data_IF_632775139250
#
_entry.id   IF_632775139250
#
_cell.length_a   1.000
_cell.length_b   1.000
_cell.length_c   1.000
_cell.angle_alpha   90.00
_cell.angle_beta   90.00
_cell.angle_gamma   90.00
#
_symmetry.space_group_name_H-M   'P 1'
#
loop_
_entity.id
_entity.type
_entity.pdbx_description
1 polymer ?
#
# COMPACT_ATOMS: atom_id res chain seq x y z
N UNK A 1 36.16 54.09 28.04
CA UNK A 1 34.91 53.58 28.04
C UNK A 1 34.96 52.05 26.85
N UNK A 2 34.57 50.86 27.31
CA UNK A 2 34.43 49.67 26.53
C UNK A 2 33.25 49.26 26.23
N UNK A 3 32.53 49.61 25.35
CA UNK A 3 31.33 49.32 24.50
C UNK A 3 31.91 47.67 23.85
N UNK A 4 31.23 46.63 25.01
CA UNK A 4 31.08 45.46 24.64
C UNK A 4 29.78 44.75 23.76
N UNK A 5 29.79 45.40 22.50
CA UNK A 5 28.62 44.20 21.47
C UNK A 5 28.25 43.19 22.11
N UNK A 6 26.99 42.60 22.70
CA UNK A 6 26.84 41.26 22.54
C UNK A 6 26.15 41.31 21.43
N UNK A 7 27.07 39.89 20.69
CA UNK A 7 26.35 39.10 19.62
C UNK A 7 25.11 38.71 20.45
N UNK A 8 24.02 38.79 19.93
CA UNK A 8 22.75 37.15 20.10
C UNK A 8 23.29 36.23 19.24
N UNK A 9 23.22 35.65 19.94
CA UNK A 9 23.06 33.97 19.23
C UNK A 9 21.74 33.72 18.91
N UNK A 10 20.96 33.70 17.37
CA UNK A 10 20.40 33.34 17.38
C UNK A 10 20.27 31.50 17.82
N UNK A 11 19.95 30.79 18.58
CA UNK A 11 20.02 29.33 18.93
C UNK A 11 18.86 29.03 17.39
N UNK A 12 19.47 28.83 16.59
CA UNK A 12 18.72 27.99 15.55
C UNK A 12 18.26 26.35 15.78
N UNK A 13 17.30 26.42 16.85
CA UNK A 13 17.06 24.49 17.31
C UNK A 13 16.58 24.22 15.42
N UNK A 14 17.93 23.40 15.32
CA UNK A 14 17.68 22.21 14.10
C UNK A 14 16.65 21.92 14.95
N UNK A 15 15.49 22.20 13.90
CA UNK A 15 13.84 21.16 13.92
C UNK A 15 14.64 19.65 13.71
N UNK A 16 14.41 18.87 15.00
CA UNK A 16 14.65 17.53 14.75
C UNK A 16 13.83 16.76 13.67
N UNK A 17 15.08 16.25 12.82
CA UNK A 17 13.80 15.49 11.30
C UNK A 17 13.56 14.40 11.68
N UNK A 18 12.11 13.82 11.55
CA UNK A 18 11.74 12.31 11.80
C UNK A 18 12.40 11.36 10.64
N UNK A 19 11.69 11.71 9.86
CA UNK A 19 11.93 11.17 8.11
C UNK A 19 13.19 11.78 8.04
N UNK A 20 14.24 10.74 7.66
CA UNK A 20 15.32 10.97 6.51
C UNK A 20 15.29 12.10 5.49
N UNK A 21 13.98 12.06 4.69
CA UNK A 21 13.69 13.51 3.95
C UNK A 21 13.12 14.71 4.38
N UNK A 22 13.08 14.87 5.58
CA UNK A 22 12.81 16.25 6.32
C UNK A 22 11.09 16.39 5.91
N UNK A 23 9.90 15.56 6.05
CA UNK A 23 8.83 15.12 6.16
C UNK A 23 8.74 15.16 7.42
N UNK A 24 7.08 15.77 7.72
CA UNK A 24 6.64 15.61 8.64
C UNK A 24 5.44 14.29 8.74
N UNK A 25 5.12 14.38 7.66
CA UNK A 25 4.27 13.30 7.37
C UNK A 25 4.40 12.45 6.61
N UNK A 26 4.46 11.01 5.59
CA UNK A 26 4.09 10.32 4.60
C UNK A 26 3.30 9.69 4.77
N UNK A 27 2.15 10.28 3.39
CA UNK A 27 1.33 9.27 3.15
C UNK A 27 1.77 8.50 1.92
N UNK A 28 1.18 7.48 2.03
CA UNK A 28 1.25 6.14 1.48
C UNK A 28 0.30 5.37 0.78
N UNK A 29 0.00 5.29 -0.34
CA UNK A 29 -1.57 4.82 -1.08
C UNK A 29 -1.00 3.28 -1.50
N UNK A 30 -1.90 2.55 -1.47
CA UNK A 30 -1.86 1.38 -2.05
C UNK A 30 -2.96 0.89 -2.73
N UNK A 31 -2.89 0.84 -4.47
CA UNK A 31 -3.16 1.05 -5.55
C UNK A 31 -3.59 -0.57 -5.53
N UNK A 32 -4.41 -0.85 -5.38
CA UNK A 32 -4.76 -2.65 -5.64
C UNK A 32 -5.62 -3.12 -7.33
N UNK A 33 -4.64 -3.81 -7.76
CA UNK A 33 -4.62 -4.44 -9.09
C UNK A 33 -5.10 -5.62 -9.40
N UNK A 34 -6.45 -6.09 -9.10
CA UNK A 34 -6.76 -7.43 -8.89
C UNK A 34 -7.77 -7.92 -10.10
N UNK A 35 -8.68 -6.71 -10.13
CA UNK A 35 -9.79 -7.74 -11.49
C UNK A 35 -8.80 -8.43 -12.72
N UNK A 36 -9.28 -9.65 -12.50
CA UNK A 36 -8.67 -10.76 -13.36
C UNK A 36 -8.19 -11.82 -12.87
N UNK A 37 -7.99 -11.71 -11.42
CA UNK A 37 -7.00 -12.48 -10.39
C UNK A 37 -8.27 -13.03 -9.73
N UNK A 38 -9.40 -12.72 -9.42
CA UNK A 38 -10.38 -13.71 -8.68
C UNK A 38 -11.05 -14.54 -8.89
N UNK A 39 -11.25 -15.68 -7.72
CA UNK A 39 -11.40 -17.24 -8.48
C UNK A 39 -13.06 -16.86 -8.85
N UNK A 40 -13.74 -17.92 -9.10
CA UNK A 40 -15.47 -18.65 -9.06
C UNK A 40 -15.64 -17.99 -7.82
N UNK A 41 -17.52 -17.19 -7.39
CA UNK A 41 -17.66 -16.81 -6.28
C UNK A 41 -16.67 -16.17 -5.71
N UNK A 42 -16.20 -14.91 -5.69
CA UNK A 42 -15.44 -14.64 -5.36
C UNK A 42 -16.10 -13.52 -4.40
N UNK A 43 -15.80 -12.69 -3.47
CA UNK A 43 -16.78 -11.52 -3.20
C UNK A 43 -17.03 -10.48 -3.38
N UNK A 44 -17.71 -10.26 -3.64
CA UNK A 44 -18.83 -9.60 -4.39
C UNK A 44 -20.27 -8.24 -3.97
N UNK A 45 -20.41 -7.57 -4.49
CA UNK A 45 -21.82 -7.22 -3.85
C UNK A 45 -22.70 -7.77 -3.74
N UNK A 46 -22.95 -9.42 -4.03
CA UNK A 46 -23.98 -10.17 -4.61
C UNK A 46 -23.53 -10.87 -3.83
N UNK A 47 -22.44 -11.15 -2.92
CA UNK A 47 -22.30 -12.39 -2.08
C UNK A 47 -23.34 -12.82 -0.96
N UNK A 48 -24.17 -11.71 -0.58
CA UNK A 48 -25.44 -12.35 0.16
C UNK A 48 -26.10 -13.17 0.01
N UNK A 49 -26.58 -13.33 -1.83
CA UNK A 49 -27.48 -14.06 -2.48
C UNK A 49 -26.45 -14.87 -3.60
N UNK A 50 -25.83 -15.95 -3.12
CA UNK A 50 -24.41 -16.40 -4.01
C UNK A 50 -25.33 -17.54 -5.12
N UNK A 51 -25.05 -17.17 -6.19
CA UNK A 51 -25.23 -18.22 -7.40
C UNK A 51 -25.42 -19.90 -7.06
N UNK A 52 -25.83 -20.51 -7.82
CA UNK A 52 -25.06 -21.99 -7.47
C UNK A 52 -24.18 -22.15 -7.93
N UNK A 53 -23.29 -23.34 -7.51
CA UNK A 53 -21.44 -23.45 -7.97
C UNK A 53 -22.21 -24.25 -9.95
N UNK A 54 -20.96 -23.60 -10.60
CA UNK A 54 -21.28 -23.64 -11.87
C UNK A 54 -21.78 -22.87 -12.69
N UNK A 55 -22.68 -21.74 -12.61
CA UNK A 55 -23.73 -20.92 -13.20
C UNK A 55 -22.72 -19.54 -12.43
N UNK A 56 -22.54 -18.98 -13.79
CA UNK A 56 -21.59 -17.53 -14.33
C UNK A 56 -22.60 -16.29 -13.32
N UNK A 57 -21.63 -15.79 -12.23
CA UNK A 57 -22.75 -14.41 -11.94
C UNK A 57 -22.06 -13.35 -12.89
N UNK A 58 -22.83 -13.23 -13.61
CA UNK A 58 -22.22 -12.12 -14.97
C UNK A 58 -22.37 -10.89 -14.32
N UNK A 59 -23.62 -10.24 -13.51
CA UNK A 59 -23.43 -9.01 -12.56
C UNK A 59 -22.05 -8.58 -11.67
N UNK A 60 -21.50 -9.88 -11.24
CA UNK A 60 -20.05 -9.86 -10.12
C UNK A 60 -18.91 -10.01 -11.16
N UNK A 61 -19.41 -10.52 -12.04
CA UNK A 61 -17.73 -10.16 -13.14
C UNK A 61 -17.71 -9.11 -14.21
N UNK A 62 -18.78 -8.42 -13.99
CA UNK A 62 -18.97 -7.16 -14.57
C UNK A 62 -18.48 -5.89 -13.97
N UNK A 63 -18.69 -6.15 -12.29
CA UNK A 63 -18.21 -5.28 -11.39
C UNK A 63 -16.91 -5.84 -11.16
N UNK A 64 -16.42 -6.57 -11.30
CA UNK A 64 -14.94 -6.61 -11.47
C UNK A 64 -14.51 -6.21 -12.58
N UNK A 65 -14.80 -6.44 -13.71
CA UNK A 65 -14.08 -5.73 -15.01
C UNK A 65 -14.57 -3.85 -14.86
N UNK A 66 -15.20 -3.54 -13.79
CA UNK A 66 -15.78 -2.02 -14.22
C UNK A 66 -14.09 -1.78 -13.41
N UNK A 67 -12.89 -2.09 -12.93
CA UNK A 67 -11.76 -1.82 -12.11
C UNK A 67 -10.87 -1.84 -13.55
N UNK A 68 -11.03 -2.75 -14.25
CA UNK A 68 -9.93 -2.65 -15.50
C UNK A 68 -10.63 -1.59 -16.29
N UNK A 69 -11.51 -1.76 -17.15
CA UNK A 69 -12.18 -0.69 -17.83
C UNK A 69 -12.07 0.86 -17.54
N UNK A 70 -12.23 1.05 -16.22
CA UNK A 70 -12.59 2.36 -15.75
C UNK A 70 -11.75 2.98 -14.98
N UNK A 71 -12.19 2.17 -13.79
CA UNK A 71 -11.09 2.52 -11.96
C UNK A 71 -9.99 2.64 -12.21
N UNK A 72 -8.90 1.74 -12.39
CA UNK A 72 -7.56 2.00 -12.63
C UNK A 72 -7.18 3.56 -13.03
N UNK A 73 -7.74 3.33 -14.66
CA UNK A 73 -7.43 4.41 -15.57
C UNK A 73 -8.01 6.02 -14.85
N UNK A 74 -9.02 5.73 -14.12
CA UNK A 74 -9.27 7.32 -13.63
C UNK A 74 -8.13 7.52 -12.37
N UNK A 75 -8.23 6.10 -11.56
CA UNK A 75 -7.20 6.90 -10.66
C UNK A 75 -5.74 7.41 -11.07
N UNK A 76 -5.33 6.43 -12.32
CA UNK A 76 -3.93 6.88 -12.82
C UNK A 76 -3.78 8.52 -13.36
N UNK A 77 -5.12 9.14 -13.76
CA UNK A 77 -5.50 10.49 -14.26
C UNK A 77 -5.46 10.98 -12.95
N UNK A 78 -6.14 10.56 -11.66
CA UNK A 78 -5.59 11.39 -10.65
C UNK A 78 -4.19 11.56 -9.58
N UNK A 79 -3.50 10.85 -10.09
CA UNK A 79 -2.37 10.69 -9.56
C UNK A 79 -1.11 11.70 -10.71
N UNK A 80 -1.89 11.30 -12.27
CA UNK A 80 -0.93 12.18 -12.46
C UNK A 80 -1.21 13.76 -12.65
N UNK A 81 -2.23 14.31 -12.35
CA UNK A 81 -3.10 15.51 -11.81
C UNK A 81 -2.23 16.17 -11.32
N UNK A 82 -2.00 15.23 -10.28
CA UNK A 82 -1.15 15.86 -8.61
C UNK A 82 0.63 15.50 -8.67
N UNK A 83 0.69 14.88 -9.68
CA UNK A 83 2.39 14.74 -9.76
C UNK A 83 2.60 13.46 -8.36
N UNK A 84 1.66 12.42 -8.16
CA UNK A 84 1.50 11.64 -7.37
C UNK A 84 1.90 10.52 -7.56
N UNK A 85 3.21 9.75 -6.82
CA UNK A 85 3.49 8.22 -7.50
C UNK A 85 2.72 7.56 -6.31
N UNK A 86 1.98 6.30 -6.61
CA UNK A 86 1.42 5.41 -5.61
C UNK A 86 2.41 3.93 -5.49
N UNK A 87 2.10 3.14 -4.70
CA UNK A 87 2.24 1.61 -4.96
C UNK A 87 1.21 0.85 -5.54
N UNK A 88 1.25 0.17 -6.25
CA UNK A 88 0.10 -0.50 -6.93
C UNK A 88 0.98 -2.35 -6.54
N UNK A 89 -0.24 -2.87 -5.88
CA UNK A 89 -0.47 -4.47 -5.69
C UNK A 89 -1.05 -4.89 -6.62
N UNK A 90 0.14 -5.61 -7.41
CA UNK A 90 -1.21 -6.33 -8.49
C UNK A 90 -0.75 -8.12 -8.52
N UNK A 91 -1.70 -8.03 -8.91
CA UNK A 91 -1.54 -10.12 -8.89
C UNK A 91 -1.39 -10.33 -10.27
N UNK A 92 -0.71 -11.35 -10.34
CA UNK A 92 -0.14 -12.08 -11.45
C UNK A 92 -0.76 -12.24 -12.58
N UNK A 93 -2.31 -13.01 -12.18
CA UNK A 93 -3.28 -13.45 -12.94
C UNK A 93 -4.05 -12.17 -13.80
N UNK A 94 -4.50 -11.32 -13.25
CA UNK A 94 -4.56 -10.03 -13.18
C UNK A 94 -3.89 -9.12 -14.33
N UNK A 95 -2.63 -9.08 -14.11
CA UNK A 95 -1.64 -8.63 -15.05
C UNK A 95 -1.80 -9.47 -16.39
N UNK A 96 -1.55 -10.69 -16.60
CA UNK A 96 -1.95 -11.52 -17.51
C UNK A 96 -2.67 -11.14 -18.24
N UNK A 97 -4.12 -10.97 -17.34
CA UNK A 97 -5.63 -10.90 -18.08
C UNK A 97 -5.67 -9.08 -18.83
N UNK A 98 -5.04 -8.25 -17.88
CA UNK A 98 -4.85 -7.13 -18.82
C UNK A 98 -3.45 -6.25 -18.43
N UNK A 99 -2.92 -6.51 -19.28
CA UNK A 99 -1.32 -6.35 -19.38
C UNK A 99 -0.75 -5.28 -20.04
N UNK A 100 -2.05 -4.34 -20.57
CA UNK A 100 -1.73 -2.85 -21.30
C UNK A 100 -2.22 -2.21 -19.78
N UNK A 101 -2.94 -2.42 -18.75
CA UNK A 101 -3.58 -1.66 -17.83
C UNK A 101 -1.92 -1.73 -16.67
N UNK A 102 -1.52 -3.22 -16.46
CA UNK A 102 0.15 -3.09 -15.99
C UNK A 102 0.77 -2.52 -16.35
N UNK A 103 1.01 -2.56 -17.54
CA UNK A 103 2.24 -1.32 -18.40
C UNK A 103 1.77 -0.04 -17.81
N UNK A 104 0.39 0.29 -17.89
CA UNK A 104 0.20 1.43 -17.86
C UNK A 104 0.63 2.19 -16.52
N UNK A 105 0.19 1.37 -15.72
CA UNK A 105 0.76 1.62 -14.35
C UNK A 105 1.98 1.50 -14.08
N UNK A 106 3.20 1.44 -14.80
CA UNK A 106 4.28 0.93 -14.33
C UNK A 106 4.89 1.96 -14.99
N UNK A 107 4.50 2.42 -16.58
CA UNK A 107 4.81 3.58 -17.38
C UNK A 107 4.32 4.76 -16.83
N UNK A 108 3.19 5.01 -15.87
CA UNK A 108 3.00 5.99 -14.75
C UNK A 108 4.24 6.58 -13.71
N UNK A 109 5.29 5.69 -13.92
CA UNK A 109 6.55 5.65 -12.89
C UNK A 109 5.75 5.46 -11.38
N UNK A 110 4.81 4.65 -11.02
CA UNK A 110 3.94 4.06 -10.04
C UNK A 110 5.05 2.68 -9.81
N UNK A 111 5.22 2.43 -8.15
CA UNK A 111 5.72 1.33 -8.57
C UNK A 111 4.67 0.07 -8.19
N UNK A 112 5.20 -1.03 -9.19
CA UNK A 112 4.48 -2.76 -8.94
C UNK A 112 5.35 -3.39 -7.60
N UNK A 113 4.49 -3.44 -6.76
CA UNK A 113 4.67 -4.71 -5.94
C UNK A 113 3.33 -5.86 -6.29
N UNK A 114 4.11 -6.75 -5.63
CA UNK A 114 3.32 -8.32 -6.09
C UNK A 114 2.05 -8.55 -4.90
N UNK A 115 1.15 -9.07 -5.47
CA UNK A 115 -0.07 -9.61 -4.72
C UNK A 115 -0.45 -10.98 -4.86
N UNK A 116 0.94 -11.72 -5.05
CA UNK A 116 0.60 -13.52 -5.41
C UNK A 116 0.43 -13.51 -6.70
N UNK A 117 0.15 -14.91 -7.13
CA UNK A 117 -0.17 -14.78 -8.41
C UNK A 117 -1.73 -14.97 -8.86
N UNK A 118 -2.33 -14.79 -8.15
CA UNK A 118 -3.91 -14.80 -8.16
C UNK A 118 -4.48 -14.82 -6.56
N UNK A 119 -6.12 -14.80 -6.61
CA UNK A 119 -6.57 -14.47 -5.49
C UNK A 119 -6.74 -16.02 -4.55
N UNK A 120 -5.57 -16.51 -3.94
CA UNK A 120 -5.51 -17.77 -3.11
C UNK A 120 -5.07 -17.29 -1.25
N UNK A 121 -5.17 -18.11 -1.05
CA UNK A 121 -4.77 -18.54 0.75
C UNK A 121 -3.70 -18.72 0.55
N UNK A 122 -2.69 -18.17 1.65
CA UNK A 122 -0.98 -18.38 1.55
C UNK A 122 -1.43 -18.93 3.04
N UNK A 123 -1.71 -18.74 3.63
CA UNK A 123 -1.87 -19.32 5.39
C UNK A 123 -1.42 -20.57 5.34
N UNK A 124 -2.61 -21.15 4.83
CA UNK A 124 -2.12 -23.03 4.67
C UNK A 124 -1.32 -23.70 3.62
N UNK A 125 -0.31 -22.44 2.74
CA UNK A 125 0.31 -23.30 1.79
C UNK A 125 1.48 -23.50 2.83
N UNK A 126 2.19 -24.98 1.96
CA UNK A 126 3.86 -25.30 2.45
C UNK A 126 4.41 -25.16 2.02
N UNK A 127 5.99 -25.18 1.83
CA UNK A 127 7.07 -24.12 1.73
C UNK A 127 7.51 -23.80 0.62
N UNK A 128 7.22 -25.24 -0.18
CA UNK A 128 7.67 -25.50 -1.83
C UNK A 128 6.69 -24.83 -2.34
N UNK A 129 5.18 -24.76 -2.16
CA UNK A 129 3.77 -24.54 -2.74
C UNK A 129 4.21 -22.75 -2.67
N UNK A 130 4.62 -22.29 -1.42
CA UNK A 130 4.44 -20.93 -1.03
C UNK A 130 5.44 -20.21 -1.66
N UNK A 131 6.26 -21.10 -2.20
CA UNK A 131 7.85 -20.10 -2.46
C UNK A 131 7.46 -20.60 -4.48
N UNK A 132 6.76 -21.33 -4.85
CA UNK A 132 6.50 -21.36 -6.13
C UNK A 132 5.14 -20.39 -6.71
N UNK A 133 4.39 -20.37 -5.67
CA UNK A 133 3.23 -18.76 -5.87
C UNK A 133 3.46 -17.77 -5.87
N UNK A 134 4.32 -17.56 -4.92
CA UNK A 134 5.35 -16.12 -4.72
C UNK A 134 6.06 -15.99 -6.13
N UNK A 135 6.83 -16.91 -6.46
CA UNK A 135 7.51 -16.47 -7.50
C UNK A 135 6.93 -16.59 -9.10
N UNK A 136 5.73 -17.43 -9.54
CA UNK A 136 4.65 -17.17 -10.59
C UNK A 136 4.26 -15.94 -10.35
N UNK A 137 3.84 -15.36 -9.19
CA UNK A 137 3.52 -13.72 -9.33
C UNK A 137 4.22 -12.74 -9.76
N UNK A 138 5.43 -12.88 -8.88
CA UNK A 138 6.33 -12.09 -9.33
C UNK A 138 7.12 -11.74 -11.15
N UNK A 139 7.38 -12.90 -11.17
CA UNK A 139 8.10 -13.58 -12.83
C UNK A 139 6.73 -12.76 -13.82
N UNK A 140 5.31 -13.17 -13.23
CA UNK A 140 4.37 -12.78 -14.36
C UNK A 140 4.26 -11.31 -14.65
N UNK A 141 4.15 -10.39 -13.67
CA UNK A 141 4.01 -8.85 -13.50
C UNK A 141 5.34 -8.99 -13.56
N UNK A 142 6.74 -9.10 -13.53
CA UNK A 142 8.08 -8.55 -14.26
C UNK A 142 8.29 -8.44 -15.51
N UNK A 143 8.25 -9.80 -15.86
CA UNK A 143 7.23 -10.10 -17.63
C UNK A 143 6.56 -9.29 -18.53
N UNK A 144 5.66 -8.26 -17.29
CA UNK A 144 4.78 -6.97 -18.23
C UNK A 144 4.86 -6.37 -18.23
N UNK A 145 5.97 -5.89 -17.13
CA UNK A 145 5.93 -4.36 -16.95
C UNK A 145 7.61 -4.11 -16.59
N UNK A 146 8.80 -4.89 -16.75
CA UNK A 146 9.85 -4.71 -16.78
C UNK A 146 10.06 -4.42 -15.51
N UNK A 147 9.03 -4.48 -14.22
CA UNK A 147 9.63 -3.66 -13.25
C UNK A 147 10.04 -5.16 -12.09
N UNK A 148 10.93 -5.47 -11.67
CA UNK A 148 10.92 -6.51 -10.36
C UNK A 148 10.51 -6.11 -9.49
N UNK A 149 9.46 -6.32 -8.68
CA UNK A 149 8.96 -6.53 -7.31
C UNK A 149 10.13 -6.49 -6.15
N UNK A 150 9.67 -5.54 -5.01
CA UNK A 150 10.59 -5.47 -3.77
C UNK A 150 9.62 -5.62 -3.07
N UNK A 151 8.01 -5.29 -3.07
CA UNK A 151 7.47 -5.14 -2.30
C UNK A 151 6.21 -6.26 -2.31
N UNK A 152 5.89 -7.07 -1.12
CA UNK A 152 4.93 -7.93 -1.63
C UNK A 152 3.19 -7.53 -0.15
N UNK A 153 2.42 -8.13 -0.87
CA UNK A 153 1.17 -7.97 -0.54
C UNK A 153 0.44 -9.62 -0.02
N UNK A 154 0.51 -10.40 0.89
CA UNK A 154 -0.64 -11.39 0.95
C UNK A 154 -1.89 -10.99 0.68
N UNK A 155 -2.79 -12.26 -0.16
CA UNK A 155 -4.27 -12.20 0.15
C UNK A 155 -4.85 -12.13 1.46
N UNK A 156 -5.61 -10.69 1.12
CA UNK A 156 -6.19 -10.58 3.08
C UNK A 156 -5.32 -10.57 4.14
N UNK A 157 -3.87 -10.41 3.94
CA UNK A 157 -2.62 -10.09 4.97
C UNK A 157 -2.76 -11.89 5.43
N UNK A 158 -3.32 -12.20 5.24
CA UNK A 158 -3.17 -13.87 5.92
C UNK A 158 -2.00 -14.36 5.02
N UNK A 159 -0.67 -13.99 5.72
CA UNK A 159 0.33 -15.25 5.48
C UNK A 159 0.45 -16.31 6.17
N UNK A 160 1.30 -17.02 5.50
CA UNK A 160 1.83 -18.23 6.59
C UNK A 160 3.18 -17.48 7.54
N UNK A 161 3.29 -18.62 8.35
CA UNK A 161 4.83 -18.78 9.54
C UNK A 161 6.13 -18.64 8.09
N UNK A 162 5.95 -19.11 6.94
CA UNK A 162 6.95 -19.22 6.02
C UNK A 162 7.16 -18.26 4.84
N UNK A 163 6.50 -17.06 4.83
CA UNK A 163 6.13 -16.40 3.85
C UNK A 163 7.64 -15.23 4.27
N UNK A 164 7.80 -14.85 5.25
CA UNK A 164 9.16 -13.70 5.03
C UNK A 164 9.99 -14.13 5.18
N UNK A 165 10.27 -15.95 5.21
CA UNK A 165 11.56 -16.55 4.55
C UNK A 165 11.98 -16.31 3.12
N UNK A 166 10.58 -16.91 2.69
CA UNK A 166 10.29 -17.01 0.88
C UNK A 166 10.73 -15.70 0.46
N UNK A 167 9.85 -14.51 1.14
CA UNK A 167 10.38 -13.43 0.92
C UNK A 167 11.75 -13.17 0.56
N UNK A 168 12.35 -12.82 2.02
CA UNK A 168 13.58 -12.92 1.69
C UNK A 168 14.41 -13.79 0.65
N UNK A 169 14.34 -14.73 0.95
CA UNK A 169 15.10 -15.66 -0.43
C UNK A 169 15.14 -15.23 -1.77
N UNK A 170 13.68 -15.02 -2.33
CA UNK A 170 13.43 -14.13 -3.23
C UNK A 170 13.98 -12.77 -3.73
N UNK A 171 14.43 -11.69 -2.81
CA UNK A 171 15.10 -11.11 -2.68
C UNK A 171 14.36 -9.81 -2.20
N UNK A 172 12.68 -10.05 -1.93
CA UNK A 172 11.80 -8.56 -1.69
C UNK A 172 12.45 -8.10 -0.40
N UNK A 173 12.73 -6.98 -0.44
CA UNK A 173 12.76 -5.40 0.43
C UNK A 173 11.96 -5.68 2.06
N UNK A 174 10.27 -5.53 1.27
CA UNK A 174 9.35 -5.27 2.43
C UNK A 174 8.20 -5.83 2.22
N UNK A 175 7.65 -6.20 3.38
CA UNK A 175 5.86 -6.50 3.21
C UNK A 175 4.89 -5.88 3.56
N UNK A 176 3.52 -5.73 3.19
CA UNK A 176 2.75 -4.51 4.17
C UNK A 176 1.68 -5.48 4.86
N UNK A 177 1.52 -6.95 5.15
CA UNK A 177 0.55 -7.59 5.80
C UNK A 177 0.67 -7.22 7.55
N UNK A 178 1.12 -6.23 8.13
CA UNK A 178 0.98 -5.71 9.59
C UNK A 178 -0.33 -4.62 9.09
N UNK A 179 -0.15 -4.49 10.88
CA UNK A 179 -1.41 -3.23 11.14
C UNK A 179 -1.18 -2.99 12.42
N UNK A 180 0.09 -2.87 13.24
CA UNK A 180 0.28 -2.65 14.34
C UNK A 180 0.99 -1.51 14.69
N UNK A 181 1.37 -0.50 13.41
CA UNK A 181 2.03 0.55 13.56
C UNK A 181 1.44 1.46 13.04
N UNK A 182 2.25 2.86 13.44
CA UNK A 182 2.19 3.80 12.16
C UNK A 182 2.56 4.49 11.67
N UNK A 183 3.81 3.49 11.91
CA UNK A 183 5.20 4.28 10.91
C UNK A 183 6.05 2.66 10.66
N UNK A 184 7.01 2.91 9.60
CA UNK A 184 7.82 1.39 8.89
C UNK A 184 8.25 1.71 10.15
N UNK A 185 8.81 -0.20 10.01
CA UNK A 185 9.31 -1.13 11.10
C UNK A 185 10.59 -1.80 10.52
N UNK A 186 11.22 -2.38 11.39
CA UNK A 186 12.24 -3.93 10.93
C UNK A 186 11.62 -4.70 12.19
N UNK A 187 11.27 -5.66 10.65
CA UNK A 187 11.82 -7.21 11.53
C UNK A 187 12.67 -7.79 11.15
N UNK A 188 13.21 -8.53 12.36
CA UNK A 188 14.39 -9.50 12.29
C UNK A 188 14.18 -10.85 11.08
N UNK A 189 14.60 -11.34 10.11
CA UNK A 189 14.10 -12.70 9.23
C UNK A 189 15.51 -13.78 8.98
N UNK A 190 15.93 -14.44 9.22
CA UNK A 190 17.39 -15.11 9.67
C UNK A 190 18.59 -14.20 9.89
N UNK A 191 18.23 -13.40 10.66
CA UNK A 191 19.51 -12.38 11.76
C UNK A 191 19.16 -11.34 10.62
N UNK A 192 18.61 -10.98 9.49
CA UNK A 192 18.60 -9.79 8.44
C UNK A 192 17.78 -9.18 8.45
N UNK A 193 17.88 -7.33 8.08
CA UNK A 193 16.73 -6.56 8.56
C UNK A 193 15.64 -7.24 7.56
N UNK A 194 14.63 -6.93 8.10
CA UNK A 194 13.04 -7.05 6.70
C UNK A 194 12.63 -5.54 6.94
N UNK A 195 12.06 -5.33 6.18
CA UNK A 195 11.17 -3.66 6.29
C UNK A 195 9.81 -4.50 6.42
N UNK A 196 9.01 -3.73 7.46
CA UNK A 196 7.55 -3.80 7.85
C UNK A 196 7.11 -2.67 7.18
N UNK A 197 6.29 -2.67 5.99
CA UNK A 197 5.19 -1.44 5.98
C UNK A 197 3.74 -1.26 6.19
N UNK A 198 3.12 -0.80 7.60
CA UNK A 198 2.24 -1.16 7.98
C UNK A 198 0.94 -0.98 6.82
N UNK A 199 -0.14 -2.03 7.07
CA UNK A 199 -1.05 -1.83 6.04
C UNK A 199 -2.69 -0.61 6.62
N UNK A 200 -3.31 -0.78 6.13
CA UNK A 200 -4.24 -0.23 7.14
C UNK A 200 -5.96 -1.19 6.62
N UNK A 201 -6.57 -1.48 7.39
CA UNK A 201 -7.84 -1.78 7.69
C UNK A 201 -9.24 -0.48 7.93
N UNK A 202 -8.29 0.43 8.48
CA UNK A 202 -9.12 1.74 8.77
C UNK A 202 -9.42 2.43 7.31
N UNK A 203 -8.69 2.69 6.79
CA UNK A 203 -8.47 3.60 5.64
C UNK A 203 -8.37 3.07 4.29
N UNK A 204 -9.63 2.30 4.49
CA UNK A 204 -9.95 0.80 3.40
C UNK A 204 -10.90 0.75 2.35
N UNK A 205 -11.06 1.07 1.34
CA UNK A 205 -12.22 1.50 0.72
C UNK A 205 -13.20 0.24 0.67
N UNK A 206 -12.73 -1.10 0.70
CA UNK A 206 -13.41 -2.31 0.37
C UNK A 206 -14.06 -2.60 1.97
N UNK A 207 -13.51 -2.07 3.04
CA UNK A 207 -13.69 -2.06 4.80
C UNK A 207 -14.98 -1.53 4.87
N UNK A 208 -15.00 -0.12 4.16
CA UNK A 208 -15.55 0.89 4.46
C UNK A 208 -16.77 1.06 3.75
N UNK A 209 -16.29 1.39 2.15
CA UNK A 209 -17.60 1.34 1.37
C UNK A 209 -18.16 -0.10 1.03
N UNK A 210 -17.74 -1.18 0.46
CA UNK A 210 -18.37 -2.28 0.39
C UNK A 210 -18.58 -3.33 1.67
N UNK A 211 -17.92 -3.24 2.84
CA UNK A 211 -17.80 -4.06 4.19
C UNK A 211 -18.74 -3.25 5.12
N UNK A 212 -18.90 -1.55 5.14
CA UNK A 212 -19.42 -1.07 6.43
C UNK A 212 -21.05 -0.19 5.97
N UNK A 213 -20.89 -0.28 4.03
CA UNK A 213 -21.59 0.69 3.56
C UNK A 213 -21.53 2.21 3.98
N UNK A 214 -20.32 2.80 3.92
CA UNK A 214 -20.05 4.20 4.30
C UNK A 214 -20.30 4.92 2.37
N UNK A 215 -20.71 6.03 2.91
CA UNK A 215 -20.33 6.72 1.48
C UNK A 215 -19.10 7.15 1.45
N UNK A 216 -19.05 8.22 0.52
CA UNK A 216 -17.98 8.62 -0.13
C UNK A 216 -16.72 9.67 1.17
N UNK A 217 -18.46 10.71 1.56
CA UNK A 217 -17.83 11.86 2.50
C UNK A 217 -18.07 11.21 3.89
N UNK A 218 -18.14 9.76 4.08
CA UNK A 218 -17.84 9.45 5.34
C UNK A 218 -16.23 9.26 5.54
N UNK A 219 -16.06 8.97 4.59
CA UNK A 219 -14.90 8.09 4.19
C UNK A 219 -13.39 9.54 4.05
N UNK A 220 -14.01 10.42 3.32
CA UNK A 220 -13.24 11.47 3.11
C UNK A 220 -13.19 12.49 4.59
N UNK A 221 -13.94 12.17 5.73
CA UNK A 221 -13.82 12.62 6.88
C UNK A 221 -13.06 11.94 7.71
N UNK A 222 -13.09 10.33 7.63
CA UNK A 222 -12.22 10.06 8.26
C UNK A 222 -10.49 10.23 7.79
N UNK A 223 -10.34 9.99 6.64
CA UNK A 223 -8.74 10.21 6.08
C UNK A 223 -8.42 11.65 6.85
N UNK A 224 -9.50 12.63 6.62
CA UNK A 224 -8.94 14.09 7.42
C UNK A 224 -8.80 13.95 8.86
N UNK A 225 -9.37 13.36 9.88
CA UNK A 225 -9.62 13.01 10.38
C UNK A 225 -8.11 12.69 11.09
N UNK A 226 -7.84 11.51 10.52
CA UNK A 226 -6.68 10.67 10.83
C UNK A 226 -4.93 11.12 10.26
N UNK A 227 -5.46 11.77 9.29
CA UNK A 227 -4.82 12.87 8.63
C UNK A 227 -4.17 13.97 9.67
N UNK A 228 -5.49 14.70 10.13
CA UNK A 228 -4.93 15.96 11.49
C UNK A 228 -4.44 15.28 12.56
N UNK A 229 -4.61 13.96 13.26
CA UNK A 229 -3.87 13.37 14.11
C UNK A 229 -2.41 12.72 13.56
N UNK A 230 -2.43 12.13 12.92
CA UNK A 230 -0.82 11.95 12.22
C UNK A 230 -0.46 12.80 12.31
N UNK A 231 -0.42 13.88 11.64
CA UNK A 231 0.58 15.17 10.89
C UNK A 231 0.64 16.28 12.21
N UNK A 232 -0.19 15.94 13.30
CA UNK A 232 -0.08 16.23 14.66
C UNK A 232 1.05 15.67 15.67
N UNK A 233 1.34 14.70 15.55
CA UNK A 233 2.10 13.77 15.98
C UNK A 233 3.35 13.93 15.40
N UNK A 234 3.16 13.94 14.18
CA UNK A 234 4.23 14.06 13.35
C UNK A 234 5.51 15.19 13.29
N UNK A 235 4.81 16.23 13.82
CA UNK A 235 5.67 17.16 14.78
C UNK A 235 6.75 16.70 15.73
N UNK A 236 6.70 15.34 16.30
CA UNK A 236 7.44 15.22 17.15
C UNK A 236 7.88 13.52 17.32
N UNK A 237 7.90 13.30 16.38
CA UNK A 237 8.19 11.47 15.57
C UNK A 237 7.57 11.01 14.72
N UNK A 238 8.02 10.03 14.33
CA UNK A 238 8.05 9.57 12.49
C UNK A 238 6.54 9.12 12.88
N UNK A 239 5.63 10.07 11.57
CA UNK A 239 4.65 8.81 11.57
C UNK A 239 4.12 8.88 9.17
N UNK A 240 3.51 7.91 9.32
CA UNK A 240 2.86 7.34 8.34
C UNK A 240 1.44 7.27 7.96
N UNK A 241 0.68 7.89 7.00
CA UNK A 241 -0.79 7.50 6.81
C UNK A 241 -0.75 6.58 5.52
N UNK A 242 -1.35 5.33 5.26
CA UNK A 242 -1.54 4.18 5.02
C UNK A 242 -2.93 4.54 4.21
N UNK A 243 -2.75 4.50 3.13
CA UNK A 243 -4.86 4.47 2.65
C UNK A 243 -4.51 3.22 1.37
N UNK A 244 -5.64 2.55 1.35
CA UNK A 244 -5.77 1.37 0.43
C UNK A 244 -6.99 1.33 -0.70
N UNK A 245 -6.67 1.51 -2.15
CA UNK A 245 -7.88 1.63 -2.74
C UNK A 245 -7.99 0.42 -3.49
N UNK A 246 -9.00 -0.16 -4.29
CA UNK A 246 -9.32 -1.20 -5.19
C UNK A 246 -9.83 -0.84 -6.18
N UNK A 247 -9.06 -1.55 -7.57
CA UNK A 247 -9.66 -1.14 -8.78
C UNK A 247 -10.79 -0.42 -9.15
N UNK A 248 -12.19 -1.70 -8.64
CA UNK A 248 -13.73 -1.55 -8.94
C UNK A 248 -14.31 -0.44 -8.27
N UNK A 249 -13.38 -0.42 -6.55
CA UNK A 249 -14.34 0.37 -5.65
C UNK A 249 -13.79 2.04 -5.69
N UNK A 250 -12.60 2.06 -5.34
CA UNK A 250 -11.31 3.04 -5.08
C UNK A 250 -11.58 4.53 -6.11
N UNK A 251 -11.34 3.44 -7.66
CA UNK A 251 -11.47 3.97 -8.86
C UNK A 251 -12.98 4.47 -9.05
N UNK A 252 -13.73 4.41 -8.45
CA UNK A 252 -15.74 4.75 -8.78
C UNK A 252 -15.06 6.20 -9.01
N UNK A 253 -16.18 7.39 -9.77
CA UNK A 253 -16.13 7.99 -9.51
C UNK A 253 -16.29 9.12 -8.45
N UNK A 254 -17.24 8.38 -7.29
CA UNK A 254 -17.22 9.42 -6.24
C UNK A 254 -16.14 9.32 -5.41
N UNK A 255 -15.44 8.22 -5.10
CA UNK A 255 -13.98 7.72 -4.14
C UNK A 255 -12.91 8.50 -5.17
N UNK A 256 -12.97 8.54 -6.31
CA UNK A 256 -11.85 9.41 -6.80
C UNK A 256 -12.22 10.87 -6.43
N UNK A 257 -13.23 11.29 -6.66
CA UNK A 257 -13.70 12.50 -6.25
C UNK A 257 -13.46 12.74 -4.50
N UNK A 258 -13.76 11.84 -3.52
CA UNK A 258 -13.31 12.20 -2.36
C UNK A 258 -11.75 12.40 -1.99
N UNK A 259 -10.77 11.41 -3.09
CA UNK A 259 -9.66 11.53 -2.91
C UNK A 259 -8.84 12.59 -3.29
N UNK A 260 -9.68 13.05 -4.56
CA UNK A 260 -9.24 14.50 -4.88
C UNK A 260 -9.33 15.69 -3.85
N UNK A 261 -10.38 15.62 -3.25
CA UNK A 261 -10.60 16.46 -1.96
C UNK A 261 -9.49 16.43 -0.90
N UNK A 262 -9.31 15.42 -0.57
CA UNK A 262 -8.87 14.96 0.47
C UNK A 262 -7.12 15.26 0.10
N UNK A 263 -6.75 14.64 -1.48
CA UNK A 263 -5.07 15.61 -1.99
C UNK A 263 -5.08 16.97 -1.43
N UNK A 264 -6.18 17.71 -1.85
CA UNK A 264 -6.31 19.37 -2.00
C UNK A 264 -5.93 19.56 -0.28
N UNK A 265 -6.45 19.11 0.13
CA UNK A 265 -7.16 19.00 2.17
C UNK A 265 -5.54 19.23 2.63
N UNK A 266 -4.76 18.19 1.85
CA UNK A 266 -3.12 17.96 2.84
C UNK A 266 -2.64 18.85 2.06
N UNK A 267 -2.35 19.27 0.54
CA UNK A 267 -1.30 20.16 0.55
C UNK A 267 -1.40 21.59 0.80
N UNK A 268 -2.95 21.78 1.85
CA UNK A 268 -2.64 23.12 2.32
C UNK A 268 -1.45 23.04 3.43
N UNK A 269 -0.97 21.46 3.88
CA UNK A 269 0.04 21.52 5.06
C UNK A 269 0.81 21.83 4.55
N UNK A 270 2.11 21.86 5.62
CA UNK A 270 3.70 21.87 4.99
C UNK A 270 4.22 20.80 5.09
N UNK A 271 5.31 20.52 4.76
CA UNK A 271 6.22 19.10 5.36
C UNK A 271 5.32 17.68 4.85
N UNK A 272 4.23 17.61 4.51
CA UNK A 272 3.23 16.24 3.66
C UNK A 272 4.11 16.10 2.21
N UNK A 273 4.33 15.05 2.42
CA UNK A 273 4.89 13.66 1.18
C UNK A 273 3.94 12.44 0.89
N UNK A 274 3.44 12.34 -0.31
CA UNK A 274 3.02 11.13 -0.75
C UNK A 274 4.32 10.38 -1.32
N UNK A 275 4.73 9.24 -0.92
CA UNK A 275 5.42 8.23 -1.23
C UNK A 275 5.09 6.85 -1.60
N UNK A 276 6.23 6.42 -2.68
CA UNK A 276 6.06 5.13 -3.10
C UNK A 276 6.62 4.12 -1.57
N UNK A 277 6.19 3.26 -1.60
CA UNK A 277 6.83 1.93 -0.80
C UNK A 277 7.90 1.69 -0.33
N UNK A 278 8.53 1.25 -1.80
CA UNK A 278 10.01 1.51 -2.37
C UNK A 278 10.47 1.91 -2.08
N UNK A 279 10.44 3.31 -2.11
CA UNK A 279 11.17 4.24 -1.70
C UNK A 279 11.11 4.60 -0.28
N UNK A 280 10.08 4.53 0.53
CA UNK A 280 10.06 4.59 1.88
C UNK A 280 11.18 3.05 2.84
N UNK A 281 10.51 2.00 1.71
CA UNK A 281 11.87 1.44 2.76
C UNK A 281 13.18 1.52 1.72
N UNK A 282 14.09 1.54 0.88
CA UNK A 282 15.09 2.07 0.71
C UNK A 282 15.44 3.27 1.68
N UNK A 283 14.58 4.22 2.36
CA UNK A 283 15.18 5.42 3.02
C UNK A 283 15.30 4.93 4.30
N UNK A 284 14.20 4.03 5.06
CA UNK A 284 14.70 3.35 6.23
C UNK A 284 14.90 1.78 6.42
N UNK A 285 15.74 1.19 6.02
CA UNK A 285 15.46 0.00 5.82
C UNK A 285 17.57 -0.13 6.75
N UNK A 286 18.19 0.52 6.90
CA UNK A 286 19.56 1.24 7.43
C UNK A 286 19.71 2.69 8.61
N UNK A 287 18.01 2.80 8.74
CA UNK A 287 17.93 4.04 9.52
C UNK A 287 18.15 3.73 11.07
N UNK A 288 19.25 4.16 11.63
CA UNK A 288 19.02 3.94 13.51
C UNK A 288 18.05 4.50 13.81
N UNK A 289 17.54 5.41 13.24
CA UNK A 289 15.73 5.67 14.12
C UNK A 289 14.70 4.58 13.77
N UNK A 290 14.84 3.75 12.67
CA UNK A 290 13.64 3.31 12.64
C UNK A 290 13.73 2.03 13.41
N UNK A 291 12.45 2.39 14.13
CA UNK A 291 11.96 0.99 14.96
C UNK A 291 11.65 -0.51 14.68
N UNK A 292 12.64 -1.13 15.30
CA UNK A 292 13.01 -2.91 15.74
C UNK A 292 11.78 -3.53 16.44
N UNK A 293 10.85 -3.99 15.89
CA UNK A 293 9.83 -5.05 16.02
C UNK A 293 10.09 -6.56 15.37
N UNK A 294 10.34 -7.30 16.65
CA UNK A 294 10.34 -8.39 16.70
C UNK A 294 9.39 -9.61 17.01
N UNK A 295 8.77 -9.01 17.12
CA UNK A 295 7.05 -9.96 17.70
C UNK A 295 6.71 -11.21 17.17
N UNK A 296 7.08 -11.55 15.98
CA UNK A 296 7.23 -12.53 15.28
C UNK A 296 8.41 -13.35 15.58
N UNK A 297 9.24 -13.16 15.67
CA UNK A 297 10.76 -14.03 15.44
C UNK A 297 10.67 -15.12 15.48
N UNK A 298 9.71 -16.02 16.40
CA UNK A 298 9.78 -17.15 16.62
C UNK A 298 9.18 -18.29 15.40
N UNK A 299 9.08 -17.37 13.98
CA UNK A 299 8.67 -17.58 12.88
C UNK A 299 9.58 -17.37 11.92
N UNK A 300 10.52 -16.62 11.77
CA UNK A 300 11.38 -15.64 10.59
C UNK A 300 12.97 -16.45 11.21
N UNK A 301 13.04 -17.33 11.88
CA UNK A 301 14.27 -18.10 12.47
C UNK A 301 14.29 -19.62 11.34
#
# INVERSE_FOLDING_TARGET
MKSTAKQSAETGTSSKKYWPNGAQLVISVSMQFETGGQPEGAESPFSGTPLPKGHPDLAAESWYRYGANEGIYRMLDLWKKYDIKVTSHVVGTAAEKYPEIARAIANGGHEIAAHGFAWDSQWNKNYTDETQFVKDGVDAVERITGQKAVGYNCNWLRRSPNTLKILQELGFLYHIDDLSHDEPFITQVNGKNFVVMPYTLRNNDIVNIEGKHWSPDQFLTQLKFEFDRLYEEGASKRRMMSISFHDRIGGTPAMVHAMEEFIRYTKEKQGVVFMRKDDIAKMIVNDPATPVDNSEEKFNN
#
